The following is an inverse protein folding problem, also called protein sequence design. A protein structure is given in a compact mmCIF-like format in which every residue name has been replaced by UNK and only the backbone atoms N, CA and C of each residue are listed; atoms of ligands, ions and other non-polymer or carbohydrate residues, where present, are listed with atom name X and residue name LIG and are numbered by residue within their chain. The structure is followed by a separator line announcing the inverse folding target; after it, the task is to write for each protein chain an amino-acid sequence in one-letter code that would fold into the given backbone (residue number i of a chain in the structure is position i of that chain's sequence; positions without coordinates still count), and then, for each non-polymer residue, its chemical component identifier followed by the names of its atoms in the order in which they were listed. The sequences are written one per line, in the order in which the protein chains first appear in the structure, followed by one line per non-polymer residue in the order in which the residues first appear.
data_IF_293178531914
#
_entry.id   IF_293178531914
#
_cell.length_a   1.000
_cell.length_b   1.000
_cell.length_c   1.000
_cell.angle_alpha   90.00
_cell.angle_beta   90.00
_cell.angle_gamma   90.00
#
_symmetry.space_group_name_H-M   'P 1'
#
loop_
_entity.id
_entity.type
_entity.pdbx_description
1 polymer ?
#
# COMPACT_ATOMS: atom_id res chain seq x y z
N UNK A 1 5.45 -23.20 14.28
CA UNK A 1 5.74 -21.68 13.95
C UNK A 1 6.91 -20.87 13.41
N UNK A 2 6.51 -20.67 12.68
CA UNK A 2 8.45 -19.83 11.66
C UNK A 2 8.74 -18.45 12.75
N UNK A 3 9.90 -18.68 13.13
CA UNK A 3 10.02 -17.23 13.86
C UNK A 3 10.21 -16.67 12.61
N UNK A 4 9.75 -15.52 12.70
CA UNK A 4 10.09 -14.13 11.82
C UNK A 4 11.13 -13.36 12.05
N UNK A 5 12.40 -13.35 11.36
CA UNK A 5 13.30 -12.51 11.33
C UNK A 5 13.24 -11.13 11.18
N UNK A 6 13.26 -10.26 11.63
CA UNK A 6 13.27 -9.01 11.70
C UNK A 6 15.23 -8.33 11.20
N UNK A 7 14.72 -7.40 10.07
CA UNK A 7 16.16 -7.52 9.36
C UNK A 7 15.95 -5.64 9.81
N UNK A 8 17.00 -5.26 10.56
CA UNK A 8 16.76 -3.53 10.71
C UNK A 8 17.83 -3.34 10.06
N UNK A 9 18.30 -1.85 9.42
CA UNK A 9 19.43 -1.67 9.01
C UNK A 9 19.87 -0.14 9.74
N UNK A 10 20.96 0.26 10.46
CA UNK A 10 21.45 1.57 11.04
C UNK A 10 23.13 1.59 10.23
N UNK A 11 22.57 2.94 10.69
CA UNK A 11 24.75 3.93 10.22
C UNK A 11 25.49 3.18 10.90
N UNK A 12 26.69 2.57 10.77
CA UNK A 12 28.02 2.07 11.29
C UNK A 12 28.54 3.26 12.46
N UNK A 13 28.08 3.47 13.97
CA UNK A 13 28.39 4.77 14.56
C UNK A 13 29.04 3.92 16.08
N UNK A 14 29.12 2.98 16.44
CA UNK A 14 29.84 1.94 17.47
C UNK A 14 30.82 1.40 17.09
N UNK A 15 32.06 1.25 17.77
CA UNK A 15 33.38 1.07 17.68
C UNK A 15 33.66 -0.68 18.06
N UNK A 16 32.78 -1.24 18.46
CA UNK A 16 32.60 -2.71 18.16
C UNK A 16 32.31 -3.12 16.87
N UNK A 17 31.31 -2.40 16.56
CA UNK A 17 30.71 -2.95 15.29
C UNK A 17 31.40 -2.68 14.01
N UNK A 18 31.97 -1.26 14.28
CA UNK A 18 33.77 -1.00 13.41
C UNK A 18 34.70 -2.02 12.90
N UNK A 19 35.33 -3.43 14.27
CA UNK A 19 35.75 -4.02 14.58
C UNK A 19 35.36 -5.02 13.75
N UNK A 20 33.84 -5.26 13.80
CA UNK A 20 33.10 -6.70 13.46
C UNK A 20 32.98 -6.49 12.08
N UNK A 21 32.68 -5.44 11.42
CA UNK A 21 32.62 -4.70 10.17
C UNK A 21 33.80 -4.75 9.28
N UNK A 22 34.84 -4.78 9.68
CA UNK A 22 36.76 -4.45 8.93
C UNK A 22 36.93 -6.19 9.00
N UNK A 23 36.00 -7.13 10.41
CA UNK A 23 36.85 -8.58 10.23
C UNK A 23 36.06 -9.27 9.14
N UNK A 24 34.32 -9.20 8.86
CA UNK A 24 33.77 -9.68 8.04
C UNK A 24 34.26 -8.79 6.45
N UNK A 25 34.51 -7.91 6.25
CA UNK A 25 35.06 -7.09 4.83
C UNK A 25 36.57 -8.16 4.56
N UNK A 26 37.23 -8.76 5.46
CA UNK A 26 38.40 -9.29 5.29
C UNK A 26 38.62 -10.74 5.50
N UNK A 27 37.11 -11.29 5.81
CA UNK A 27 36.70 -12.63 5.63
C UNK A 27 35.93 -12.68 4.33
N UNK A 28 35.66 -12.03 3.95
CA UNK A 28 34.73 -11.95 2.39
C UNK A 28 35.22 -11.41 1.16
N UNK A 29 36.34 -11.09 1.05
CA UNK A 29 37.28 -10.99 -0.13
C UNK A 29 38.68 -11.03 -0.36
N UNK A 30 39.41 -11.47 -1.22
CA UNK A 30 40.88 -11.66 -0.94
C UNK A 30 41.37 -10.38 -0.95
N UNK A 31 42.74 -11.20 -0.46
CA UNK A 31 43.46 -10.00 0.56
C UNK A 31 43.73 -8.72 0.08
N UNK A 32 43.93 -8.55 -1.35
CA UNK A 32 44.71 -7.66 -2.30
C UNK A 32 42.68 -6.98 -2.72
N UNK A 33 41.96 -7.17 -2.82
CA UNK A 33 40.42 -6.62 -3.05
C UNK A 33 40.04 -5.83 -1.08
N UNK A 34 40.15 -6.56 -0.25
CA UNK A 34 39.40 -6.44 0.66
C UNK A 34 40.04 -4.91 1.37
N UNK A 35 38.87 -4.02 1.74
CA UNK A 35 39.27 -2.75 2.33
C UNK A 35 39.78 -3.13 3.65
N UNK A 36 40.83 -2.30 3.98
CA UNK A 36 41.92 -2.21 5.45
C UNK A 36 41.44 -2.17 6.28
N UNK A 37 41.22 -2.04 7.44
CA UNK A 37 40.64 -1.75 8.53
C UNK A 37 40.68 0.14 8.57
N UNK A 38 41.90 0.33 8.24
CA UNK A 38 41.99 2.35 8.44
C UNK A 38 40.94 2.78 7.09
N UNK A 39 40.74 1.62 5.55
CA UNK A 39 39.88 2.43 4.72
C UNK A 39 38.48 2.04 4.97
N UNK A 40 38.10 1.09 6.12
CA UNK A 40 36.87 0.90 6.99
C UNK A 40 36.39 2.34 7.69
N UNK A 41 37.34 2.39 8.48
CA UNK A 41 37.44 4.12 9.35
C UNK A 41 37.02 5.05 8.76
N UNK A 42 38.08 5.14 7.40
CA UNK A 42 38.15 6.25 6.56
C UNK A 42 36.62 6.69 5.50
N UNK A 43 35.88 5.75 5.60
CA UNK A 43 34.30 5.10 4.97
C UNK A 43 33.52 5.94 6.18
N UNK A 44 33.74 5.09 7.54
CA UNK A 44 32.90 5.56 8.68
C UNK A 44 32.84 6.98 8.98
N UNK A 45 33.86 7.60 8.81
CA UNK A 45 33.93 8.85 9.23
C UNK A 45 33.54 9.81 8.81
N UNK A 46 33.98 9.71 6.93
CA UNK A 46 33.67 10.84 5.82
C UNK A 46 32.59 10.62 5.15
N UNK A 47 32.48 9.45 5.04
CA UNK A 47 30.88 8.47 4.33
C UNK A 47 30.25 8.03 4.80
N UNK A 48 29.81 8.13 5.76
CA UNK A 48 29.14 8.00 7.41
C UNK A 48 27.70 7.92 6.59
N UNK A 49 27.38 8.71 6.29
CA UNK A 49 25.37 8.47 5.21
C UNK A 49 25.38 7.29 4.63
N UNK A 50 26.15 6.69 3.71
CA UNK A 50 26.27 5.74 3.06
C UNK A 50 26.78 4.74 3.66
N UNK A 51 27.19 4.72 4.86
CA UNK A 51 27.91 3.28 5.29
C UNK A 51 26.97 2.64 6.44
N UNK A 52 25.87 1.75 6.25
CA UNK A 52 24.71 1.02 6.40
C UNK A 52 25.24 -0.38 7.20
N UNK A 53 24.79 -1.07 8.69
CA UNK A 53 25.19 -2.01 8.99
C UNK A 53 23.81 -2.88 9.17
N UNK A 54 23.01 -4.45 9.03
CA UNK A 54 22.15 -4.53 8.95
C UNK A 54 22.27 -5.62 10.16
N UNK A 55 21.04 -5.38 11.20
CA UNK A 55 20.85 -6.46 11.85
C UNK A 55 19.79 -7.36 12.08
N UNK A 56 19.70 -8.17 12.42
CA UNK A 56 18.81 -9.81 12.49
C UNK A 56 18.24 -10.09 13.80
N UNK A 57 17.16 -9.63 14.04
CA UNK A 57 16.56 -10.06 15.70
C UNK A 57 15.52 -11.19 15.44
N UNK A 58 15.18 -11.90 16.10
CA UNK A 58 14.18 -12.99 16.14
C UNK A 58 13.02 -12.75 16.91
N UNK A 59 11.95 -13.34 17.43
CA UNK A 59 10.62 -12.73 18.33
C UNK A 59 11.20 -13.25 19.53
N UNK A 60 12.48 -14.42 19.75
CA UNK A 60 12.40 -15.02 20.96
C UNK A 60 13.99 -14.08 21.38
N UNK A 61 14.53 -13.38 21.07
CA UNK A 61 15.66 -13.13 21.20
C UNK A 61 15.69 -11.46 21.26
N UNK A 62 16.19 -10.66 22.52
CA UNK A 62 15.63 -9.48 22.92
C UNK A 62 17.04 -8.39 22.32
N UNK A 63 17.98 -9.43 21.85
CA UNK A 63 18.98 -8.90 21.43
C UNK A 63 19.30 -8.62 19.65
N UNK A 64 19.81 -7.83 19.33
CA UNK A 64 20.05 -7.57 17.81
C UNK A 64 21.48 -8.41 17.58
N UNK A 65 21.56 -9.47 16.25
CA UNK A 65 22.72 -9.47 16.06
C UNK A 65 23.03 -8.69 14.55
N UNK A 66 24.59 -8.07 14.91
CA UNK A 66 25.07 -7.74 13.34
C UNK A 66 25.24 -8.78 12.41
N UNK A 67 24.21 -8.62 10.93
CA UNK A 67 24.49 -9.82 10.49
C UNK A 67 24.91 -9.46 8.88
N UNK A 68 25.29 -8.22 8.86
CA UNK A 68 25.88 -7.89 7.57
C UNK A 68 25.85 -5.99 6.90
N UNK A 69 26.83 -5.53 6.36
CA UNK A 69 26.72 -4.04 5.79
C UNK A 69 26.83 -3.99 4.54
N UNK A 70 26.45 -2.76 4.41
CA UNK A 70 26.70 -2.10 2.83
C UNK A 70 27.27 -0.58 2.83
N UNK A 71 28.84 -0.30 2.37
CA UNK A 71 29.30 0.82 1.88
C UNK A 71 29.72 1.77 0.94
N UNK A 72 29.67 2.66 0.97
CA UNK A 72 30.04 3.62 -0.63
C UNK A 72 30.43 4.41 -0.56
N UNK A 73 31.16 5.73 -1.18
CA UNK A 73 31.02 7.30 -1.13
C UNK A 73 30.52 7.70 -2.61
N UNK A 74 30.54 8.85 -1.83
CA UNK A 74 30.17 9.54 -3.00
C UNK A 74 31.40 10.15 -3.60
N UNK A 75 31.06 11.00 -5.31
CA UNK A 75 32.18 11.30 -6.57
C UNK A 75 31.39 12.13 -7.15
N UNK A 76 32.30 13.52 -7.59
CA UNK A 76 31.43 14.41 -8.68
C UNK A 76 31.57 13.47 -10.13
N UNK A 77 32.13 12.47 -10.19
CA UNK A 77 32.73 11.90 -11.43
C UNK A 77 31.17 10.83 -11.90
N UNK A 78 31.42 11.06 -13.13
CA UNK A 78 30.27 10.50 -13.95
C UNK A 78 30.86 8.89 -13.72
N UNK A 79 31.58 8.49 -13.94
CA UNK A 79 32.22 7.22 -14.10
C UNK A 79 33.13 6.45 -12.86
N UNK A 80 33.48 4.89 -12.93
CA UNK A 80 34.09 4.35 -12.21
C UNK A 80 35.39 4.59 -12.81
N UNK A 81 36.52 5.19 -11.55
CA UNK A 81 37.86 4.81 -11.79
C UNK A 81 38.51 4.61 -10.35
N UNK A 82 39.91 4.56 -10.29
CA UNK A 82 40.57 4.50 -9.31
C UNK A 82 40.62 5.62 -8.20
N UNK A 83 40.23 6.69 -9.04
CA UNK A 83 40.21 8.30 -8.38
C UNK A 83 38.85 8.21 -7.79
N UNK A 84 37.58 7.78 -8.41
CA UNK A 84 36.39 7.80 -7.92
C UNK A 84 35.92 6.88 -6.87
N UNK A 85 36.91 5.67 -6.97
CA UNK A 85 36.53 4.78 -5.75
C UNK A 85 37.58 5.01 -4.60
N UNK A 86 38.42 5.82 -4.63
CA UNK A 86 39.08 6.13 -3.54
C UNK A 86 39.11 7.48 -2.81
N UNK A 87 38.04 8.29 -3.20
CA UNK A 87 37.84 9.71 -2.11
C UNK A 87 36.10 9.80 -1.91
N UNK A 88 35.98 10.37 -1.17
CA UNK A 88 34.81 10.81 -0.81
C UNK A 88 34.19 12.19 -0.68
N UNK A 89 33.66 12.80 -2.27
CA UNK A 89 32.91 13.68 -2.39
C UNK A 89 31.80 14.12 -2.05
N UNK A 90 31.33 14.80 -0.44
CA UNK A 90 30.16 15.15 0.00
C UNK A 90 28.51 15.71 -1.07
N UNK A 91 29.48 16.39 -1.93
CA UNK A 91 28.44 17.39 -3.09
C UNK A 91 28.54 16.22 -4.38
N UNK A 92 29.10 14.75 -3.95
CA UNK A 92 28.85 14.20 -5.42
C UNK A 92 27.40 13.68 -6.09
N UNK A 93 27.06 13.01 -6.61
CA UNK A 93 25.99 13.18 -7.51
C UNK A 93 25.66 11.25 -7.89
N UNK A 94 27.56 10.81 -7.87
CA UNK A 94 27.41 9.16 -8.06
C UNK A 94 27.71 8.62 -6.97
N UNK A 95 26.98 7.37 -6.36
CA UNK A 95 27.48 6.56 -5.24
C UNK A 95 27.83 5.08 -5.71
N UNK A 96 29.28 5.54 -4.98
CA UNK A 96 30.00 4.12 -5.44
C UNK A 96 29.98 2.95 -4.27
N UNK A 97 29.41 1.65 -4.85
CA UNK A 97 29.35 0.81 -3.55
C UNK A 97 29.95 0.21 -3.79
N UNK A 98 31.14 0.17 -2.63
CA UNK A 98 32.39 -0.69 -2.38
C UNK A 98 32.23 -1.88 -1.99
N UNK A 99 31.34 -2.28 -1.00
CA UNK A 99 31.41 -3.45 -0.49
C UNK A 99 29.47 -3.75 0.03
N UNK A 100 29.26 -5.19 -0.20
CA UNK A 100 27.85 -5.70 0.34
C UNK A 100 28.48 -6.86 0.70
N UNK A 101 28.02 -6.87 1.86
CA UNK A 101 28.65 -8.26 2.73
C UNK A 101 27.43 -8.58 3.80
N UNK A 102 27.48 -9.96 3.38
CA UNK A 102 26.90 -11.23 4.70
C UNK A 102 28.00 -11.99 5.43
N UNK A 103 27.62 -11.62 6.77
CA UNK A 103 28.44 -12.12 7.35
C UNK A 103 28.19 -13.97 7.30
N UNK A 104 29.26 -15.16 6.94
CA UNK A 104 29.39 -15.65 6.47
C UNK A 104 28.38 -17.15 7.27
N UNK A 105 27.75 -16.91 8.40
CA UNK A 105 27.21 -17.65 9.18
C UNK A 105 25.38 -17.50 8.41
N UNK A 106 25.71 -16.35 8.06
CA UNK A 106 24.23 -16.22 7.61
C UNK A 106 23.70 -15.94 6.07
N UNK A 107 24.61 -16.29 5.03
CA UNK A 107 25.18 -16.28 3.89
C UNK A 107 23.64 -17.44 3.44
N UNK A 108 23.06 -17.14 2.03
CA UNK A 108 22.47 -18.29 1.82
C UNK A 108 20.94 -18.20 1.95
N UNK A 109 20.56 -17.58 2.78
CA UNK A 109 19.27 -16.84 3.74
C UNK A 109 18.60 -15.98 3.17
N UNK A 110 19.10 -15.14 1.60
CA UNK A 110 18.83 -14.54 0.73
C UNK A 110 18.45 -12.89 1.57
N UNK A 111 19.87 -12.73 2.71
CA UNK A 111 19.65 -11.70 3.27
C UNK A 111 19.96 -10.59 2.43
N UNK A 112 21.51 -10.92 1.63
CA UNK A 112 22.05 -9.60 0.43
C UNK A 112 21.18 -9.26 -0.01
N UNK A 113 19.93 -10.07 -0.47
CA UNK A 113 19.04 -9.09 -1.64
C UNK A 113 17.94 -8.29 -0.56
N UNK A 114 17.65 -8.41 0.53
CA UNK A 114 17.37 -8.09 1.53
C UNK A 114 17.91 -6.75 2.25
N UNK A 115 19.03 -6.38 2.63
CA UNK A 115 19.90 -5.60 2.67
C UNK A 115 20.05 -4.56 1.38
N UNK A 116 20.58 -5.45 0.66
CA UNK A 116 20.93 -4.03 -0.76
C UNK A 116 19.45 -3.53 -1.28
N UNK A 117 18.21 -4.12 -1.30
CA UNK A 117 16.98 -3.38 -1.43
C UNK A 117 16.62 -2.42 -0.51
N UNK A 118 16.73 -2.90 0.77
CA UNK A 118 16.54 -1.69 1.77
C UNK A 118 17.11 -0.55 1.61
N UNK A 119 18.69 -0.40 1.68
CA UNK A 119 19.96 0.41 1.42
C UNK A 119 19.42 1.22 0.31
N UNK A 120 19.24 0.34 -0.94
CA UNK A 120 18.33 1.58 -2.36
C UNK A 120 17.51 2.03 -1.44
N UNK A 121 16.72 1.82 -1.29
CA UNK A 121 15.08 1.93 -0.96
C UNK A 121 15.65 2.97 0.41
N UNK A 122 16.49 3.62 0.96
CA UNK A 122 17.02 4.61 2.21
C UNK A 122 17.65 5.57 1.46
N UNK A 123 18.49 5.14 0.56
CA UNK A 123 19.56 5.84 -0.23
C UNK A 123 18.17 6.97 -1.16
N UNK A 124 17.31 6.02 -2.14
CA UNK A 124 16.55 7.15 -2.69
C UNK A 124 15.64 8.22 -1.22
N UNK A 125 15.30 7.27 -0.39
CA UNK A 125 14.46 8.49 0.34
C UNK A 125 15.25 9.62 1.08
N UNK A 126 16.38 9.45 1.45
CA UNK A 126 16.93 10.26 2.38
C UNK A 126 18.40 10.72 1.40
N UNK A 127 18.50 10.31 0.28
CA UNK A 127 19.74 11.11 -0.05
C UNK A 127 19.48 11.79 -2.26
N UNK A 128 18.51 12.64 -1.82
CA UNK A 128 17.97 13.38 -3.28
C UNK A 128 18.91 13.67 -4.25
N UNK A 129 20.32 14.27 -3.84
CA UNK A 129 21.37 14.51 -4.32
C UNK A 129 22.21 13.03 -5.71
N UNK A 130 21.62 12.13 -4.72
CA UNK A 130 22.39 11.02 -5.22
C UNK A 130 21.41 10.71 -7.27
N UNK A 131 21.42 10.56 -7.85
CA UNK A 131 21.41 10.30 -9.43
C UNK A 131 21.72 9.04 -9.81
N UNK A 132 22.64 8.62 -9.34
CA UNK A 132 23.40 7.28 -10.16
C UNK A 132 24.06 6.48 -8.79
N UNK A 133 23.58 5.05 -8.54
CA UNK A 133 24.35 4.61 -7.72
C UNK A 133 24.75 3.28 -8.80
N UNK A 134 26.64 3.29 -8.25
CA UNK A 134 27.29 2.11 -9.24
C UNK A 134 28.02 1.87 -8.85
N UNK A 135 28.49 0.24 -9.05
CA UNK A 135 29.57 -0.81 -8.50
C UNK A 135 29.88 -1.82 -9.47
N UNK A 136 30.85 -2.19 -9.03
CA UNK A 136 32.21 -3.55 -10.21
C UNK A 136 31.31 -4.60 -8.86
N UNK A 137 31.09 -5.85 -10.11
CA UNK A 137 30.99 -7.29 -9.95
C UNK A 137 31.40 -8.13 -10.72
N UNK A 138 31.78 -9.19 -9.73
CA UNK A 138 32.45 -10.53 -10.73
C UNK A 138 31.44 -11.08 -11.62
N UNK A 139 31.30 -11.68 -12.61
CA UNK A 139 30.33 -12.58 -13.16
C UNK A 139 29.19 -13.14 -12.98
N UNK A 140 29.46 -14.11 -11.62
CA UNK A 140 29.04 -14.88 -11.27
C UNK A 140 28.07 -14.40 -10.27
N UNK A 141 28.00 -12.84 -9.82
CA UNK A 141 27.28 -12.13 -8.58
C UNK A 141 26.20 -10.71 -9.59
N UNK A 142 26.48 -10.71 -11.29
CA UNK A 142 26.14 -9.91 -11.57
C UNK A 142 24.55 -10.50 -11.60
N UNK A 143 23.38 -11.29 -11.55
CA UNK A 143 22.54 -11.94 -11.53
C UNK A 143 21.80 -11.80 -10.02
N UNK A 144 22.67 -11.27 -9.24
CA UNK A 144 22.60 -11.01 -7.74
C UNK A 144 21.60 -9.24 -7.79
N UNK A 145 22.83 -8.70 -8.80
CA UNK A 145 22.72 -6.94 -8.09
C UNK A 145 21.71 -6.76 -9.89
N UNK A 146 20.98 -7.76 -10.37
CA UNK A 146 19.70 -7.28 -11.54
C UNK A 146 18.79 -7.42 -10.27
N UNK A 147 18.85 -8.44 -9.68
CA UNK A 147 17.50 -8.41 -9.14
C UNK A 147 17.17 -7.13 -8.39
N UNK A 148 18.52 -6.70 -8.14
CA UNK A 148 18.06 -5.49 -6.70
C UNK A 148 17.92 -4.10 -7.56
N UNK A 149 17.81 -4.43 -9.18
CA UNK A 149 17.21 -3.31 -9.69
C UNK A 149 18.59 -2.21 -10.48
N UNK A 150 19.74 -3.06 -10.36
CA UNK A 150 20.92 -2.93 -11.42
C UNK A 150 21.06 -3.44 -12.50
N UNK A 151 21.49 -2.39 -13.79
CA UNK A 151 21.67 -2.73 -14.91
C UNK A 151 23.37 -3.06 -15.37
N UNK A 152 23.88 -3.94 -15.82
CA UNK A 152 25.17 -4.27 -16.54
C UNK A 152 24.80 -3.03 -17.48
N UNK A 153 26.21 -2.09 -17.35
CA UNK A 153 27.07 -1.06 -18.01
C UNK A 153 27.85 -1.59 -19.13
N UNK A 154 28.84 -2.05 -18.88
CA UNK A 154 30.18 -2.76 -19.66
C UNK A 154 30.80 -3.78 -18.79
N UNK A 155 32.49 -4.19 -19.45
CA UNK A 155 33.37 -4.51 -18.28
C UNK A 155 33.81 -3.37 -17.96
N UNK A 156 34.45 -3.60 -16.37
CA UNK A 156 35.09 -2.54 -15.41
C UNK A 156 36.09 -1.99 -16.52
N UNK A 157 36.91 -1.11 -16.83
CA UNK A 157 38.20 -0.71 -16.73
C UNK A 157 38.80 -0.77 -15.57
N UNK A 158 38.27 -0.63 -14.27
CA UNK A 158 38.98 -1.07 -13.37
C UNK A 158 38.89 -2.36 -12.55
N UNK A 159 40.38 -2.82 -12.65
CA UNK A 159 40.77 -4.16 -12.28
C UNK A 159 41.44 -4.29 -10.53
N UNK A 160 40.55 -5.47 -10.42
CA UNK A 160 40.70 -5.66 -9.16
C UNK A 160 41.22 -7.15 -8.93
N UNK A 161 42.67 -7.76 -8.87
CA UNK A 161 42.28 -9.31 -8.83
C UNK A 161 42.51 -9.45 -10.32
N UNK A 162 42.69 -11.04 -10.59
CA UNK A 162 42.86 -11.48 -11.90
C UNK A 162 41.45 -11.32 -12.78
N UNK A 163 40.72 -11.76 -12.35
CA UNK A 163 39.25 -12.19 -12.86
C UNK A 163 38.57 -10.52 -13.26
N UNK A 164 38.39 -10.12 -14.87
CA UNK A 164 37.45 -9.03 -15.22
C UNK A 164 36.20 -9.22 -14.11
N UNK A 165 35.86 -7.74 -13.97
CA UNK A 165 35.14 -7.41 -13.04
C UNK A 165 33.69 -6.85 -14.25
N UNK A 166 31.93 -6.45 -14.17
CA UNK A 166 31.48 -5.28 -15.04
C UNK A 166 31.16 -4.45 -13.96
N UNK A 167 31.20 -3.70 -14.74
CA UNK A 167 30.13 -2.71 -13.88
C UNK A 167 28.72 -2.68 -13.86
N UNK A 168 28.10 -2.14 -12.97
CA UNK A 168 26.73 -2.03 -12.83
C UNK A 168 26.05 -0.40 -12.13
N UNK A 169 25.06 -0.21 -13.29
CA UNK A 169 24.41 0.68 -12.65
C UNK A 169 22.75 1.00 -12.61
N UNK A 170 22.76 1.23 -11.14
CA UNK A 170 21.05 2.09 -10.67
C UNK A 170 20.84 3.31 -11.36
N UNK A 171 19.67 4.02 -12.09
CA UNK A 171 19.47 5.06 -12.40
C UNK A 171 18.23 5.48 -11.04
N UNK A 172 18.90 6.35 -10.03
CA UNK A 172 17.81 6.65 -9.20
C UNK A 172 16.98 8.04 -8.98
N UNK A 173 16.84 8.69 -10.05
CA UNK A 173 16.22 9.68 -11.07
C UNK A 173 14.56 8.42 -11.03
N UNK A 174 14.75 7.68 -12.05
CA UNK A 174 14.06 6.65 -12.11
C UNK A 174 13.60 5.58 -11.24
N UNK A 175 14.40 5.31 -10.49
CA UNK A 175 13.70 4.74 -9.07
C UNK A 175 12.75 5.10 -8.27
N UNK A 176 13.08 6.93 -7.81
CA UNK A 176 12.12 7.23 -7.40
C UNK A 176 10.70 8.07 -8.07
N UNK A 177 10.19 7.38 -8.81
CA UNK A 177 9.37 7.65 -9.34
C UNK A 177 8.25 6.41 -9.15
N UNK A 178 7.15 7.39 -8.47
CA UNK A 178 6.20 6.23 -7.51
C UNK A 178 5.52 5.23 -8.67
N UNK A 179 5.91 3.47 -8.14
CA UNK A 179 4.91 3.21 -8.69
C UNK A 179 3.52 3.05 -8.44
N UNK A 180 2.85 2.88 -9.50
CA UNK A 180 0.93 3.15 -9.37
C UNK A 180 0.65 1.51 -9.91
N UNK A 181 -0.47 1.38 -9.24
CA UNK A 181 -0.97 -0.10 -9.16
C UNK A 181 -2.57 -0.07 -9.04
N UNK A 182 -3.44 -0.11 -9.88
CA UNK A 182 -4.79 0.12 -9.75
C UNK A 182 -5.56 -1.11 -9.71
N UNK A 183 -6.48 -1.61 -8.95
CA UNK A 183 -7.31 -2.96 -8.46
C UNK A 183 -8.59 -2.47 -8.61
N UNK A 184 -9.53 -3.67 -8.82
CA UNK A 184 -10.76 -3.26 -8.81
C UNK A 184 -11.20 -4.29 -7.34
N UNK A 185 -11.71 -3.17 -6.09
CA UNK A 185 -12.34 -4.01 -5.19
C UNK A 185 -13.55 -4.34 -5.08
N UNK A 186 -13.75 -5.59 -4.20
CA UNK A 186 -15.22 -6.05 -4.14
C UNK A 186 -15.31 -7.16 -5.39
N UNK A 187 -14.37 -7.38 -6.21
CA UNK A 187 -14.18 -8.41 -7.87
C UNK A 187 -12.93 -9.23 -7.17
N UNK A 188 -13.53 -10.19 -7.85
CA UNK A 188 -12.36 -11.34 -8.54
C UNK A 188 -12.11 -11.60 -10.08
N UNK A 189 -13.15 -10.57 -10.98
CA UNK A 189 -13.01 -10.21 -11.87
C UNK A 189 -12.73 -9.06 -12.55
N UNK A 190 -11.58 -8.79 -13.38
CA UNK A 190 -11.33 -7.39 -14.00
C UNK A 190 -12.52 -6.78 -14.98
N UNK A 191 -12.38 -5.45 -14.63
CA UNK A 191 -13.59 -4.35 -14.93
C UNK A 191 -14.66 -4.53 -14.20
N UNK A 192 -14.92 -5.63 -13.17
CA UNK A 192 -15.94 -5.76 -11.95
C UNK A 192 -15.83 -4.91 -11.06
N UNK A 193 -16.39 -5.02 -9.59
CA UNK A 193 -16.24 -4.22 -8.57
C UNK A 193 -15.90 -2.77 -9.02
N UNK A 194 -14.91 -1.92 -7.70
CA UNK A 194 -14.91 -0.60 -7.39
C UNK A 194 -13.75 0.18 -8.50
N UNK A 195 -13.22 0.82 -9.06
CA UNK A 195 -11.57 0.95 -9.00
C UNK A 195 -10.72 1.96 -8.53
N UNK A 196 -9.71 1.92 -8.11
CA UNK A 196 -9.09 2.56 -7.38
C UNK A 196 -7.29 2.51 -7.80
N UNK A 197 -6.76 3.64 -8.23
CA UNK A 197 -5.41 4.06 -8.40
C UNK A 197 -4.88 3.81 -6.78
N UNK A 198 -3.78 3.11 -6.82
CA UNK A 198 -2.75 2.94 -5.62
C UNK A 198 -1.53 3.68 -5.61
N UNK A 199 -0.98 4.84 -5.64
CA UNK A 199 0.30 5.34 -5.73
C UNK A 199 1.25 4.83 -4.41
N UNK A 200 2.20 4.22 -4.52
CA UNK A 200 3.04 3.77 -3.31
C UNK A 200 4.35 4.68 -3.55
N UNK A 201 4.39 5.52 -2.18
CA UNK A 201 4.94 6.36 -2.28
C UNK A 201 6.57 6.46 -1.06
N UNK A 202 7.53 7.00 -1.03
CA UNK A 202 8.29 6.92 0.06
C UNK A 202 7.82 7.39 1.20
N UNK A 203 8.53 7.40 2.56
CA UNK A 203 8.16 8.29 3.50
C UNK A 203 8.36 9.34 3.19
N UNK A 204 9.05 10.01 2.61
CA UNK A 204 9.76 11.24 2.46
C UNK A 204 8.93 11.91 1.38
N UNK A 205 8.51 11.60 0.52
CA UNK A 205 7.93 11.63 -0.74
C UNK A 205 6.21 12.22 -0.41
N UNK A 206 6.30 11.31 0.51
CA UNK A 206 4.87 11.15 1.35
C UNK A 206 4.62 12.46 2.29
N UNK A 207 5.45 12.66 3.05
CA UNK A 207 5.40 14.10 3.82
C UNK A 207 6.14 15.35 3.19
N UNK A 208 6.25 15.75 2.08
CA UNK A 208 6.74 16.67 1.47
C UNK A 208 6.06 17.81 1.66
N UNK A 209 6.25 18.93 1.77
CA UNK A 209 5.64 19.62 1.54
C UNK A 209 5.05 19.99 0.29
N UNK A 210 3.45 20.83 -0.26
CA UNK A 210 3.21 20.66 -1.34
C UNK A 210 2.72 19.30 -1.81
N UNK A 211 2.99 18.14 -1.25
CA UNK A 211 2.57 16.85 -1.79
C UNK A 211 1.06 16.82 -2.18
N UNK A 212 0.13 17.14 -1.17
CA UNK A 212 -1.31 17.72 -0.95
C UNK A 212 -1.72 17.84 -2.82
N UNK A 213 -1.17 18.93 -3.25
CA UNK A 213 -1.53 19.52 -4.48
C UNK A 213 -0.85 19.04 -6.03
N UNK A 214 0.09 17.96 -5.38
CA UNK A 214 0.68 16.75 -6.16
C UNK A 214 -0.79 15.39 -6.48
N UNK A 215 -0.79 15.04 -5.11
CA UNK A 215 -1.58 13.84 -4.93
C UNK A 215 -3.21 14.31 -5.37
N UNK A 216 -3.78 15.79 -5.55
CA UNK A 216 -5.09 16.07 -5.89
C UNK A 216 -4.73 16.01 -7.84
N UNK A 217 -3.68 16.73 -7.98
CA UNK A 217 -3.82 16.09 -9.69
C UNK A 217 -3.78 14.97 -10.52
N UNK A 218 -3.03 14.49 -9.57
CA UNK A 218 -2.61 12.99 -10.26
C UNK A 218 -4.39 12.20 -9.87
N UNK A 219 -5.03 12.70 -8.77
CA UNK A 219 -6.81 12.39 -8.59
C UNK A 219 -7.41 12.64 -9.68
N UNK A 220 -7.05 13.89 -9.77
CA UNK A 220 -7.64 14.59 -11.34
C UNK A 220 -7.27 13.47 -12.68
N UNK A 221 -6.16 13.50 -12.64
CA UNK A 221 -5.83 12.61 -14.09
C UNK A 221 -6.46 11.39 -14.05
N UNK A 222 -5.83 10.73 -13.31
CA UNK A 222 -6.69 9.09 -12.89
C UNK A 222 -8.41 9.11 -13.00
N UNK A 223 -9.05 10.29 -13.13
CA UNK A 223 -10.19 10.60 -12.59
C UNK A 223 -11.07 9.09 -12.65
N UNK A 224 -10.49 8.46 -11.55
CA UNK A 224 -11.60 7.15 -10.21
C UNK A 224 -12.21 8.16 -9.66
N UNK A 225 -13.20 6.92 -9.00
CA UNK A 225 -13.49 6.72 -8.02
C UNK A 225 -12.89 8.19 -6.89
N UNK A 226 -11.65 6.90 -6.61
CA UNK A 226 -10.33 7.55 -5.15
C UNK A 226 -9.40 7.25 -5.91
N UNK A 227 -8.37 8.16 -5.66
CA UNK A 227 -6.44 7.56 -5.72
C UNK A 227 -6.57 7.66 -4.00
N UNK A 228 -5.77 6.48 -4.28
CA UNK A 228 -4.86 6.32 -2.39
C UNK A 228 -3.86 6.62 -2.60
N UNK A 229 -2.89 6.97 -1.74
CA UNK A 229 -1.88 7.19 -1.68
C UNK A 229 -1.03 6.55 -0.28
N UNK A 230 -0.20 5.82 -0.41
CA UNK A 230 0.45 5.05 0.95
C UNK A 230 1.96 5.51 1.19
N UNK A 231 2.11 5.21 2.01
CA UNK A 231 3.54 5.32 2.96
C UNK A 231 3.93 4.23 3.56
N UNK A 232 5.19 3.38 3.76
CA UNK A 232 5.31 2.64 4.61
C UNK A 232 5.94 3.97 6.22
N UNK A 233 5.29 3.45 7.74
CA UNK A 233 5.83 4.32 8.74
C UNK A 233 7.03 3.45 9.21
N UNK A 234 7.47 4.05 9.81
CA UNK A 234 8.75 3.11 10.99
C UNK A 234 7.81 2.46 11.83
N UNK A 235 8.15 1.27 12.45
CA UNK A 235 7.84 0.58 12.88
C UNK A 235 7.95 0.92 14.69
N UNK A 236 7.43 1.25 15.55
CA UNK A 236 8.05 1.29 16.67
C UNK A 236 7.84 0.66 17.81
N UNK A 237 8.49 0.67 18.74
CA UNK A 237 9.04 -0.93 19.84
C UNK A 237 7.29 -1.23 20.38
N UNK A 238 6.29 -0.70 20.27
CA UNK A 238 4.97 -1.10 20.89
C UNK A 238 4.62 -2.28 19.68
N UNK A 239 4.91 -1.81 18.33
CA UNK A 239 4.07 -2.26 17.55
C UNK A 239 4.34 -3.82 17.25
N UNK A 240 2.91 -4.38 17.70
CA UNK A 240 3.09 -6.29 17.53
C UNK A 240 4.51 -6.97 15.85
N UNK A 241 4.88 -7.92 16.46
CA UNK A 241 5.55 -8.49 14.75
C UNK A 241 4.93 -8.28 13.71
N UNK A 242 3.35 -8.90 13.64
CA UNK A 242 2.71 -9.63 13.02
C UNK A 242 1.72 -7.99 12.15
N UNK A 243 2.50 -6.90 12.55
CA UNK A 243 1.47 -5.99 12.23
C UNK A 243 2.27 -5.00 11.75
N UNK A 244 2.29 -4.32 10.34
CA UNK A 244 2.94 -3.40 9.87
C UNK A 244 1.91 -2.41 9.77
N UNK A 245 2.19 -0.71 9.85
CA UNK A 245 2.19 0.76 9.80
C UNK A 245 2.68 1.11 8.37
N UNK A 246 1.34 2.10 8.10
CA UNK A 246 1.36 2.46 6.97
C UNK A 246 0.65 4.05 7.31
N UNK A 247 0.75 5.15 6.46
CA UNK A 247 0.11 6.43 6.08
C UNK A 247 -0.54 5.92 5.04
N UNK A 248 -2.39 5.99 5.44
CA UNK A 248 -2.86 6.02 4.20
C UNK A 248 -3.66 7.54 3.86
N UNK A 249 -3.71 7.93 2.76
CA UNK A 249 -4.70 9.07 2.07
C UNK A 249 -5.50 8.64 1.20
N UNK A 250 -6.40 9.67 0.75
CA UNK A 250 -7.47 9.58 -0.55
C UNK A 250 -8.14 10.60 -1.33
N UNK A 251 -7.93 10.72 -2.51
CA UNK A 251 -8.74 11.96 -3.08
C UNK A 251 -9.40 11.42 -3.54
N UNK A 252 -10.91 12.00 -4.07
CA UNK A 252 -11.31 11.95 -5.67
C UNK A 252 -10.69 13.13 -6.06
N UNK A 253 -11.47 13.27 -7.61
CA UNK A 253 -10.93 14.40 -8.54
C UNK A 253 -11.18 15.57 -7.99
N UNK A 254 -11.94 15.88 -6.63
CA UNK A 254 -12.31 17.12 -6.21
C UNK A 254 -11.61 17.61 -4.81
N UNK A 255 -11.50 16.70 -4.08
CA UNK A 255 -10.83 16.23 -2.82
C UNK A 255 -10.45 15.71 -2.26
N UNK A 256 -9.59 16.07 -1.14
CA UNK A 256 -9.06 14.57 -0.24
C UNK A 256 -10.26 13.85 0.27
N UNK A 257 -10.42 12.56 1.01
CA UNK A 257 -11.76 12.38 1.80
C UNK A 257 -11.22 11.58 2.93
N UNK A 258 -12.29 12.37 4.37
CA UNK A 258 -11.55 10.95 5.63
C UNK A 258 -11.40 10.14 5.54
N UNK A 259 -12.31 9.02 4.75
CA UNK A 259 -12.51 7.40 5.25
C UNK A 259 -13.21 7.58 3.39
N UNK A 260 -12.47 5.63 3.67
CA UNK A 260 -13.30 5.39 1.84
C UNK A 260 -12.48 3.62 2.09
N UNK A 261 -13.54 3.02 1.68
CA UNK A 261 -13.69 1.54 1.83
C UNK A 261 -12.92 0.91 0.98
N UNK A 262 -13.56 1.39 -0.08
CA UNK A 262 -12.70 0.49 -1.33
C UNK A 262 -11.61 0.83 -1.60
N UNK A 263 -11.27 2.07 -1.66
CA UNK A 263 -9.90 2.16 -1.85
C UNK A 263 -8.73 2.23 -0.76
N UNK A 264 -9.19 1.83 0.58
CA UNK A 264 -8.62 1.13 1.83
C UNK A 264 -8.14 -0.70 1.22
N UNK A 265 -9.19 -1.62 0.43
CA UNK A 265 -9.25 -2.25 0.13
C UNK A 265 -8.10 -3.10 -1.15
N UNK A 266 -7.94 -1.76 -2.02
CA UNK A 266 -7.25 -1.68 -2.93
C UNK A 266 -6.05 -1.51 -2.35
N UNK A 267 -5.59 -0.60 -1.75
CA UNK A 267 -4.39 -0.07 -0.98
C UNK A 267 -3.62 -1.29 -0.51
N UNK A 268 -4.50 -2.34 0.70
CA UNK A 268 -3.74 -3.79 0.86
C UNK A 268 -3.51 -4.60 0.03
N UNK A 269 -4.04 -4.63 -0.95
CA UNK A 269 -3.97 -5.68 -2.20
C UNK A 269 -2.72 -5.18 -2.93
N UNK A 270 -3.04 -3.35 -3.29
CA UNK A 270 -1.69 -3.35 -3.95
C UNK A 270 -0.51 -3.83 -2.96
N UNK A 271 -0.10 -3.38 -2.20
CA UNK A 271 0.75 -3.70 -1.31
C UNK A 271 1.35 -5.12 -1.30
N UNK A 272 0.45 -6.00 -1.29
CA UNK A 272 0.80 -7.25 -1.13
C UNK A 272 0.95 -7.81 -2.78
N UNK A 273 0.43 -7.55 -3.42
CA UNK A 273 0.99 -7.40 -5.55
C UNK A 273 2.05 -7.14 -5.36
N UNK A 274 2.76 -6.04 -4.85
CA UNK A 274 4.03 -5.13 -4.93
C UNK A 274 5.23 -5.69 -3.94
N UNK A 275 4.68 -7.02 -3.37
CA UNK A 275 5.40 -7.26 -1.93
C UNK A 275 6.24 -7.22 -0.89
N UNK A 276 5.50 -5.58 -0.60
CA UNK A 276 5.14 -4.96 0.94
C UNK A 276 5.06 -5.43 1.56
N UNK A 277 4.06 -6.43 1.64
CA UNK A 277 3.11 -7.11 2.80
C UNK A 277 2.75 -8.41 2.40
N UNK A 278 2.56 -9.11 3.44
CA UNK A 278 2.24 -11.13 3.36
C UNK A 278 0.47 -10.75 3.97
N UNK A 279 0.26 -11.98 3.47
CA UNK A 279 -1.38 -12.63 3.70
C UNK A 279 -1.21 -12.84 5.43
N UNK A 280 0.03 -13.24 6.20
CA UNK A 280 0.14 -13.43 7.50
C UNK A 280 0.41 -11.95 8.55
N UNK A 281 0.24 -10.60 7.24
CA UNK A 281 0.39 -9.09 8.79
C UNK A 281 -1.05 -9.16 8.82
N UNK A 282 -1.18 -8.41 9.81
CA UNK A 282 -1.81 -6.91 9.69
C UNK A 282 -1.65 -5.36 9.51
N UNK A 283 -2.23 -5.34 8.97
CA UNK A 283 -2.35 -4.00 8.19
C UNK A 283 -2.55 -2.79 9.53
N UNK A 284 -1.75 -1.49 9.56
CA UNK A 284 -2.57 -0.58 10.63
C UNK A 284 -2.43 0.76 9.45
N UNK A 285 -3.14 0.87 8.95
CA UNK A 285 -3.52 2.16 8.04
C UNK A 285 -3.84 3.72 9.13
N UNK A 286 -2.84 4.65 8.92
CA UNK A 286 -3.04 5.95 9.33
C UNK A 286 -3.87 6.70 9.11
N UNK A 287 -4.65 7.26 8.87
CA UNK A 287 -5.53 8.33 7.93
C UNK A 287 -6.31 9.48 9.00
N UNK A 288 -7.24 10.55 8.08
CA UNK A 288 -7.86 11.62 8.45
C UNK A 288 -8.40 11.03 10.14
N UNK A 289 -9.11 9.81 9.59
CA UNK A 289 -10.51 8.80 10.40
C UNK A 289 -9.86 8.11 11.10
N UNK A 290 -8.65 8.48 11.83
CA UNK A 290 -7.80 7.76 12.73
C UNK A 290 -7.51 5.97 11.88
N UNK A 291 -7.02 5.02 12.69
CA UNK A 291 -6.53 3.84 12.44
C UNK A 291 -7.21 2.99 11.55
N UNK A 292 -7.08 2.45 10.66
CA UNK A 292 -7.73 1.85 9.86
C UNK A 292 -7.17 0.05 10.43
N UNK A 293 -7.83 -0.92 10.35
CA UNK A 293 -7.10 -2.02 10.58
C UNK A 293 -7.88 -2.94 9.25
N UNK A 294 -6.79 -3.79 8.75
CA UNK A 294 -6.88 -4.29 7.39
C UNK A 294 -6.12 -5.74 7.63
N UNK A 295 -6.57 -6.75 7.50
CA UNK A 295 -5.93 -8.30 8.04
C UNK A 295 -6.37 -9.31 6.18
N UNK A 296 -5.65 -10.54 6.14
CA UNK A 296 -6.67 -11.09 4.51
C UNK A 296 -6.51 -12.14 5.53
N UNK A 297 -7.49 -13.01 4.74
CA UNK A 297 -8.50 -14.24 4.67
C UNK A 297 -8.33 -14.78 3.57
N UNK A 298 -7.66 -16.30 3.58
CA UNK A 298 -7.58 -17.11 2.62
C UNK A 298 -8.73 -18.31 2.91
N UNK A 299 -9.69 -18.12 1.74
CA UNK A 299 -10.76 -19.29 2.20
C UNK A 299 -9.66 -20.65 1.30
N UNK A 300 -9.75 -21.83 3.01
CA UNK A 300 -9.19 -22.98 2.32
C UNK A 300 -9.95 -23.79 1.12
N UNK A 301 -11.01 -24.08 0.52
CA UNK A 301 -11.56 -24.76 -0.15
C UNK A 301 -11.33 -24.00 -1.15
N UNK A 302 -11.58 -22.64 -2.03
CA UNK A 302 -11.60 -22.08 -3.15
C UNK A 302 -9.71 -21.33 -3.82
N UNK A 303 -8.94 -21.33 -2.31
CA UNK A 303 -7.90 -20.22 -2.16
C UNK A 303 -8.28 -19.37 -2.86
N UNK A 304 -9.45 -18.65 -2.45
CA UNK A 304 -10.08 -17.12 -2.55
C UNK A 304 -9.31 -16.46 -1.30
N UNK A 305 -8.70 -15.14 -1.86
CA UNK A 305 -8.03 -13.91 -0.84
C UNK A 305 -9.18 -13.20 -0.78
N UNK A 306 -9.76 -13.10 0.43
CA UNK A 306 -10.40 -11.49 1.45
C UNK A 306 -9.34 -10.55 1.63
N UNK A 307 -9.67 -9.23 1.87
CA UNK A 307 -9.46 -8.79 2.80
C UNK A 307 -10.85 -8.15 3.35
N UNK A 308 -10.33 -7.98 5.29
CA UNK A 308 -10.88 -8.14 5.85
C UNK A 308 -10.64 -6.60 6.71
N UNK A 309 -11.52 -5.66 6.55
CA UNK A 309 -11.47 -4.16 6.52
C UNK A 309 -12.61 -4.07 8.14
N UNK A 310 -11.61 -3.38 8.99
CA UNK A 310 -12.63 -3.15 10.33
C UNK A 310 -13.04 -1.91 10.49
N UNK A 311 -14.42 -1.40 10.47
CA UNK A 311 -14.67 0.05 10.60
C UNK A 311 -16.09 -0.28 11.35
N UNK A 312 -15.93 1.05 12.16
CA UNK A 312 -17.41 1.23 13.17
C UNK A 312 -18.60 0.86 12.26
N UNK A 313 -19.81 0.66 12.96
CA UNK A 313 -20.87 0.67 12.64
C UNK A 313 -21.30 2.14 12.39
N UNK A 314 -22.19 2.45 11.39
CA UNK A 314 -23.01 3.31 11.45
C UNK A 314 -24.41 3.09 11.61
N UNK A 315 -25.08 3.47 12.86
CA UNK A 315 -26.14 3.17 13.00
C UNK A 315 -27.62 4.55 12.36
N UNK A 316 -28.69 3.42 12.41
CA UNK A 316 -29.56 4.22 11.10
C UNK A 316 -30.35 4.73 12.54
N UNK A 317 -31.22 5.90 12.13
CA UNK A 317 -31.90 7.04 12.91
C UNK A 317 -33.22 7.17 11.91
N UNK A 318 -34.45 7.31 12.43
CA UNK A 318 -35.87 7.65 11.55
C UNK A 318 -35.05 9.07 11.30
N UNK A 319 -36.35 9.37 9.51
CA UNK A 319 -35.97 10.37 9.15
C UNK A 319 -36.76 11.65 9.55
N UNK A 320 -36.07 12.62 9.40
CA UNK A 320 -37.10 13.77 10.17
C UNK A 320 -38.34 14.25 8.63
N UNK A 321 -39.15 15.43 9.03
CA UNK A 321 -39.92 15.43 8.06
C UNK A 321 -39.68 16.50 7.32
N UNK A 322 -38.40 16.69 7.12
CA UNK A 322 -37.47 16.71 5.57
C UNK A 322 -37.99 16.40 4.71
N UNK A 323 -37.88 14.82 4.71
CA UNK A 323 -37.67 13.76 3.61
C UNK A 323 -39.18 13.33 2.93
N UNK A 324 -39.50 14.30 1.81
CA UNK A 324 -40.68 14.05 1.81
C UNK A 324 -40.71 12.83 0.70
N UNK A 325 -41.55 11.56 1.15
CA UNK A 325 -41.58 10.65 0.46
C UNK A 325 -42.35 10.46 -1.38
N UNK A 326 -42.70 11.25 -1.82
CA UNK A 326 -43.25 11.23 -2.72
C UNK A 326 -42.50 11.83 -3.79
N UNK A 327 -41.61 12.95 -2.94
CA UNK A 327 -40.53 13.51 -3.73
C UNK A 327 -39.33 12.93 -4.25
N UNK A 328 -38.97 11.66 -3.37
CA UNK A 328 -38.03 10.54 -3.00
C UNK A 328 -38.22 9.86 -3.96
N UNK A 329 -39.94 8.98 -3.87
CA UNK A 329 -40.19 8.40 -4.91
C UNK A 329 -40.08 8.56 -6.52
N UNK A 330 -40.57 10.10 -6.49
CA UNK A 330 -40.36 10.69 -7.55
C UNK A 330 -38.62 11.05 -8.33
N UNK A 331 -37.65 11.19 -6.99
CA UNK A 331 -36.32 11.15 -7.76
C UNK A 331 -35.74 10.03 -7.74
N UNK A 332 -36.64 8.87 -7.26
CA UNK A 332 -35.81 7.05 -7.41
C UNK A 332 -36.77 7.02 -8.86
N UNK A 333 -37.19 7.47 -9.31
CA UNK A 333 -38.34 6.82 -10.44
C UNK A 333 -39.49 5.43 -10.21
N UNK A 334 -39.69 5.42 -8.62
CA UNK A 334 -40.25 4.34 -8.19
C UNK A 334 -41.88 5.05 -7.94
N UNK A 335 -43.12 4.50 -7.68
CA UNK A 335 -43.90 4.27 -6.75
C UNK A 335 -43.82 4.83 -5.43
N UNK A 336 -44.43 6.15 -4.51
CA UNK A 336 -44.20 5.96 -3.37
C UNK A 336 -44.75 5.02 -2.30
N UNK A 337 -45.42 4.03 -2.87
CA UNK A 337 -45.68 2.69 -1.77
C UNK A 337 -45.01 1.94 -2.12
N UNK A 338 -43.98 1.61 -3.25
CA UNK A 338 -42.65 1.11 -3.30
C UNK A 338 -41.25 1.42 -2.58
N UNK A 339 -41.69 2.45 -1.67
CA UNK A 339 -40.68 2.90 -0.49
C UNK A 339 -41.09 1.92 0.60
N UNK A 340 -40.36 1.29 1.24
CA UNK A 340 -40.81 0.32 2.24
C UNK A 340 -40.45 0.93 3.94
N UNK A 341 -38.86 1.69 3.73
CA UNK A 341 -38.54 1.93 4.54
C UNK A 341 -37.36 3.21 4.21
N UNK A 342 -37.34 4.60 5.43
CA UNK A 342 -36.28 5.35 5.00
C UNK A 342 -35.44 5.56 6.42
N UNK A 343 -34.57 5.68 6.50
CA UNK A 343 -33.29 5.87 7.82
C UNK A 343 -32.46 6.58 7.18
N UNK A 344 -31.78 7.81 8.15
CA UNK A 344 -30.86 8.44 7.88
C UNK A 344 -29.19 7.23 9.05
N UNK A 345 -28.61 7.57 8.02
CA UNK A 345 -27.23 6.75 8.18
C UNK A 345 -26.24 7.90 8.12
N UNK A 346 -25.59 8.42 8.92
CA UNK A 346 -24.87 9.72 9.42
C UNK A 346 -25.22 10.80 7.83
N UNK A 347 -24.29 10.97 7.01
CA UNK A 347 -24.49 11.77 6.06
C UNK A 347 -25.62 11.35 4.76
N UNK A 348 -25.70 9.97 5.22
CA UNK A 348 -26.44 9.38 3.79
C UNK A 348 -27.73 8.68 4.04
N UNK A 349 -28.81 9.11 3.21
CA UNK A 349 -30.52 8.48 3.06
C UNK A 349 -30.12 7.04 3.01
N UNK A 350 -30.55 5.62 3.37
CA UNK A 350 -31.18 4.33 3.47
C UNK A 350 -32.58 4.47 2.70
N UNK A 351 -32.35 3.58 1.49
CA UNK A 351 -33.72 3.57 1.33
C UNK A 351 -34.03 2.60 0.93
N UNK A 352 -35.07 1.44 1.80
CA UNK A 352 -35.24 -0.05 1.40
C UNK A 352 -36.57 0.17 0.65
N UNK A 353 -36.73 -0.01 -0.36
CA UNK A 353 -37.35 -0.25 -1.98
C UNK A 353 -38.30 -2.12 -1.65
N UNK A 354 -39.04 -2.44 -2.40
CA UNK A 354 -39.73 -4.00 -2.66
C UNK A 354 -38.34 -4.27 -3.73
N UNK A 355 -38.36 -5.43 -3.76
CA UNK A 355 -37.27 -6.18 -4.77
C UNK A 355 -37.81 -5.73 -6.44
N UNK A 356 -39.40 -5.63 -6.58
CA UNK A 356 -39.59 -5.15 -8.09
C UNK A 356 -39.52 -4.05 -8.27
N UNK A 357 -39.59 -2.98 -7.56
CA UNK A 357 -38.97 -1.50 -7.85
C UNK A 357 -37.58 -1.44 -7.81
N UNK A 358 -36.61 -1.97 -7.09
CA UNK A 358 -35.20 -2.00 -7.00
C UNK A 358 -34.68 -2.22 -8.85
N UNK A 359 -35.52 -3.12 -9.04
CA UNK A 359 -34.84 -3.39 -10.52
C UNK A 359 -35.49 -2.32 -11.66
N UNK A 360 -36.58 -1.75 -11.63
CA UNK A 360 -36.78 -0.17 -12.15
C UNK A 360 -36.55 0.53 -11.92
N UNK A 361 -35.77 1.25 -10.85
CA UNK A 361 -35.04 2.52 -10.48
C UNK A 361 -34.47 3.12 -11.30
N UNK A 362 -35.29 4.64 -11.80
CA UNK A 362 -34.41 5.37 -12.79
C UNK A 362 -33.96 6.99 -12.26
N UNK A 363 -33.31 6.33 -11.51
CA UNK A 363 -32.77 7.91 -10.23
C UNK A 363 -32.73 9.29 -11.39
N UNK A 364 -33.28 10.26 -11.09
CA UNK A 364 -33.41 11.45 -12.08
C UNK A 364 -32.03 12.22 -10.83
N UNK A 365 -30.85 12.07 -11.49
CA UNK A 365 -29.91 12.60 -10.52
C UNK A 365 -30.04 14.29 -10.17
N UNK A 366 -30.32 14.88 -11.08
CA UNK A 366 -31.21 16.66 -11.22
C UNK A 366 -31.45 16.25 -9.88
N UNK A 367 -32.75 15.88 -9.88
CA UNK A 367 -33.67 15.76 -8.34
C UNK A 367 -32.79 15.83 -7.30
N UNK A 368 -32.07 14.40 -7.45
CA UNK A 368 -31.71 13.82 -6.01
C UNK A 368 -30.58 14.91 -5.37
N UNK A 369 -29.74 15.71 -6.68
CA UNK A 369 -28.72 16.34 -6.37
C UNK A 369 -29.49 17.90 -5.52
N UNK A 370 -30.20 18.36 -5.83
CA UNK A 370 -31.15 18.90 -4.50
C UNK A 370 -31.51 18.41 -3.05
N UNK A 371 -31.21 17.72 -2.83
CA UNK A 371 -31.07 16.98 -1.78
C UNK A 371 -29.97 17.50 -0.31
N UNK A 372 -29.80 17.85 0.92
CA UNK A 372 -29.05 18.61 1.38
C UNK A 372 -28.56 17.07 2.27
N UNK A 373 -28.26 15.77 1.43
CA UNK A 373 -27.61 14.78 1.79
C UNK A 373 -26.41 14.12 1.13
N UNK A 374 -25.42 13.27 1.42
CA UNK A 374 -24.28 12.95 1.04
C UNK A 374 -24.30 12.08 -0.05
N UNK A 375 -25.56 11.16 0.24
CA UNK A 375 -25.71 10.48 -0.75
C UNK A 375 -27.12 9.26 -0.58
N UNK A 376 -27.36 8.30 -0.96
CA UNK A 376 -28.83 7.36 -1.11
C UNK A 376 -28.33 6.17 -1.49
N UNK A 377 -28.03 5.42 -0.54
CA UNK A 377 -27.77 3.61 -0.58
C UNK A 377 -29.41 3.20 -0.47
N UNK A 378 -29.87 3.46 -1.88
CA UNK A 378 -31.10 2.27 -2.34
C UNK A 378 -30.81 0.89 -2.16
N UNK A 379 -31.54 0.48 -1.74
CA UNK A 379 -31.16 -1.23 -1.15
C UNK A 379 -32.82 -2.22 -0.64
N UNK A 380 -32.63 -3.10 -1.19
CA UNK A 380 -33.82 -4.54 -1.14
C UNK A 380 -33.06 -5.91 -0.97
N UNK A 381 -34.27 -6.80 -0.94
CA UNK A 381 -33.90 -8.12 0.04
C UNK A 381 -33.48 -8.46 -1.57
N UNK A 382 -33.02 -9.92 -1.87
CA UNK A 382 -32.46 -10.52 -3.37
C UNK A 382 -33.78 -11.12 -3.44
N UNK A 383 -34.39 -11.14 -4.63
CA UNK A 383 -35.27 -12.09 -4.94
C UNK A 383 -34.98 -13.70 -4.64
N UNK A 384 -36.65 -14.75 -4.21
CA UNK A 384 -35.91 -15.36 -4.21
C UNK A 384 -35.77 -16.80 -5.11
N UNK A 385 -34.67 -17.45 -4.69
CA UNK A 385 -35.02 -18.18 -6.11
C UNK A 385 -33.63 -18.11 -7.63
N UNK A 386 -33.03 -17.05 -6.94
CA UNK A 386 -32.34 -16.90 -8.03
C UNK A 386 -30.36 -17.70 -7.72
N UNK A 387 -30.83 -18.84 -7.36
CA UNK A 387 -29.59 -19.18 -6.73
C UNK A 387 -27.72 -18.73 -6.35
N UNK A 388 -28.53 -17.51 -5.99
CA UNK A 388 -27.52 -16.62 -5.37
C UNK A 388 -27.09 -16.85 -3.99
N UNK A 389 -26.32 -16.58 -3.31
CA UNK A 389 -26.05 -17.04 -1.86
C UNK A 389 -25.86 -15.32 -0.89
N UNK A 390 -26.59 -14.44 -1.65
CA UNK A 390 -26.57 -13.09 -1.56
C UNK A 390 -27.97 -13.00 -1.08
N UNK A 391 -27.94 -12.37 0.09
CA UNK A 391 -29.14 -11.38 0.90
C UNK A 391 -29.70 -10.44 0.58
N UNK A 392 -29.14 -9.52 0.24
CA UNK A 392 -29.48 -8.05 -0.23
C UNK A 392 -28.63 -7.08 -1.07
N UNK A 393 -29.48 -6.57 -1.65
CA UNK A 393 -28.65 -5.50 -3.52
C UNK A 393 -28.98 -4.44 -2.68
N UNK A 394 -27.96 -3.70 -3.22
CA UNK A 394 -27.69 -2.49 -3.27
C UNK A 394 -27.47 -1.16 -4.68
N UNK A 395 -27.47 -0.54 -4.63
CA UNK A 395 -27.53 1.01 -5.25
C UNK A 395 -26.91 2.39 -4.71
N UNK A 396 -26.07 3.22 -4.91
CA UNK A 396 -25.70 3.91 -4.24
C UNK A 396 -25.00 5.40 -5.47
N UNK A 397 -26.18 6.40 -4.86
CA UNK A 397 -26.39 7.57 -5.51
C UNK A 397 -25.85 8.60 -4.72
N UNK A 398 -24.81 9.82 -5.46
CA UNK A 398 -24.34 10.94 -4.76
C UNK A 398 -24.23 12.45 -5.70
N UNK A 399 -24.87 12.41 -6.60
CA UNK A 399 -25.07 13.26 -7.28
C UNK A 399 -24.63 14.91 -6.96
N UNK A 400 -25.34 15.07 -5.72
CA UNK A 400 -24.45 16.78 -4.69
C UNK A 400 -23.08 16.15 -4.95
N UNK A 401 -22.19 15.46 -4.62
CA UNK A 401 -20.75 15.93 -4.88
C UNK A 401 -20.18 14.68 -6.06
N UNK A 402 -20.88 15.07 -7.12
CA UNK A 402 -20.41 14.46 -8.51
C UNK A 402 -20.14 13.41 -8.96
N UNK A 403 -20.85 12.25 -7.88
CA UNK A 403 -20.64 10.94 -8.14
C UNK A 403 -22.21 10.04 -8.48
N UNK A 404 -22.75 10.15 -9.85
CA UNK A 404 -24.20 10.04 -10.31
C UNK A 404 -24.38 8.31 -9.92
N UNK A 405 -23.48 7.63 -9.68
CA UNK A 405 -23.96 6.37 -9.35
C UNK A 405 -22.46 5.59 -9.01
N UNK A 406 -22.21 5.22 -8.07
CA UNK A 406 -21.00 4.57 -7.57
C UNK A 406 -20.99 2.90 -7.46
N UNK A 407 -20.45 2.16 -7.94
CA UNK A 407 -19.79 0.50 -8.23
C UNK A 407 -20.08 -0.23 -7.07
N UNK A 408 -19.21 0.32 -5.95
CA UNK A 408 -19.67 -0.13 -4.81
C UNK A 408 -19.12 0.29 -3.57
N UNK A 409 -20.19 1.02 -2.67
CA UNK A 409 -19.86 1.84 -1.95
C UNK A 409 -19.61 1.09 -0.40
N UNK A 410 -17.94 0.79 0.00
CA UNK A 410 -18.21 0.45 1.36
C UNK A 410 -18.68 0.81 2.54
N UNK A 411 -18.35 2.62 2.75
CA UNK A 411 -19.09 3.35 3.55
C UNK A 411 -20.46 2.86 3.77
N UNK A 412 -20.85 3.22 2.89
CA UNK A 412 -23.02 3.21 3.04
C UNK A 412 -22.59 1.50 3.35
N UNK A 413 -22.13 0.31 3.30
CA UNK A 413 -22.37 -0.98 3.72
C UNK A 413 -22.40 -0.83 5.37
N UNK A 414 -21.45 0.18 5.74
CA UNK A 414 -21.51 0.06 7.38
C UNK A 414 -22.71 0.40 7.89
N UNK A 415 -23.54 1.17 7.47
CA UNK A 415 -25.32 1.37 7.98
C UNK A 415 -26.00 0.07 7.07
N UNK A 416 -26.01 -0.14 6.08
CA UNK A 416 -26.90 -1.39 5.75
C UNK A 416 -26.39 -2.97 6.87
N UNK A 417 -25.25 -3.12 6.97
CA UNK A 417 -25.20 -4.06 7.52
C UNK A 417 -26.12 -3.93 9.36
N UNK A 418 -25.71 -2.77 9.69
CA UNK A 418 -26.79 -3.12 11.11
C UNK A 418 -28.08 -2.67 11.10
N UNK A 419 -28.94 -2.31 9.58
CA UNK A 419 -29.66 -2.02 9.35
C UNK A 419 -30.65 -3.51 9.05
N UNK A 420 -30.20 -3.91 8.47
CA UNK A 420 -30.46 -5.92 7.78
C UNK A 420 -30.41 -6.39 9.02
N UNK A 421 -28.90 -6.29 9.66
CA UNK A 421 -28.93 -7.54 10.36
C UNK A 421 -30.00 -8.03 11.43
N UNK A 422 -31.09 -6.82 12.38
CA UNK A 422 -31.96 -7.63 12.59
C UNK A 422 -33.35 -8.00 11.94
N UNK A 423 -33.71 -7.23 10.59
CA UNK A 423 -34.41 -8.00 9.85
C UNK A 423 -34.13 -8.99 9.44
N UNK A 424 -33.30 -9.29 8.88
CA UNK A 424 -32.86 -11.17 8.55
C UNK A 424 -32.37 -11.97 9.55
N UNK A 425 -32.49 -11.51 10.74
CA UNK A 425 -31.79 -12.56 11.99
C UNK A 425 -30.57 -12.53 11.66
N UNK A 426 -29.61 -12.19 11.26
CA UNK A 426 -27.73 -12.47 10.82
C UNK A 426 -27.27 -11.79 10.99
N UNK A 427 -25.98 -12.46 11.32
CA UNK A 427 -25.07 -11.24 11.92
C UNK A 427 -23.77 -11.36 10.52
N UNK A 428 -24.49 -12.26 9.69
CA UNK A 428 -23.56 -11.97 8.83
C UNK A 428 -24.18 -11.75 7.39
N UNK A 429 -24.05 -10.76 6.70
CA UNK A 429 -24.73 -10.31 5.66
C UNK A 429 -24.02 -10.47 4.29
N UNK A 430 -24.82 -11.14 3.40
CA UNK A 430 -24.03 -11.09 1.68
C UNK A 430 -24.71 -9.97 1.03
N UNK A 431 -23.82 -8.79 0.54
CA UNK A 431 -24.60 -8.28 -0.24
C UNK A 431 -23.79 -7.99 -1.32
N UNK A 432 -24.56 -7.61 -2.45
CA UNK A 432 -24.30 -7.11 -3.84
C UNK A 432 -24.59 -5.71 -4.43
N UNK A 433 -23.44 -5.01 -4.48
CA UNK A 433 -24.05 -3.51 -5.27
C UNK A 433 -23.42 -3.73 -6.61
N UNK A 434 -24.47 -3.19 -7.64
CA UNK A 434 -24.11 -2.76 -9.02
C UNK A 434 -24.54 -1.84 -9.49
N UNK A 435 -23.77 -1.39 -10.46
CA UNK A 435 -24.21 -0.10 -11.94
C UNK A 435 -24.96 -0.84 -12.62
N UNK A 436 -25.66 -0.19 -14.33
CA UNK A 436 -25.82 -0.81 -14.69
C UNK A 436 -24.75 -1.72 -15.97
N UNK A 437 -23.42 -1.31 -15.58
CA UNK A 437 -22.20 -1.80 -16.02
C UNK A 437 -21.36 -2.97 -15.52
N UNK A 438 -21.24 -2.41 -14.17
CA UNK A 438 -20.64 -3.40 -13.07
C UNK A 438 -20.74 -3.21 -11.74
N UNK A 439 -20.67 -4.17 -11.27
CA UNK A 439 -20.94 -4.23 -9.68
C UNK A 439 -20.07 -5.53 -8.87
N UNK A 440 -20.22 -5.38 -7.71
CA UNK A 440 -19.05 -6.29 -6.51
C UNK A 440 -19.85 -6.42 -5.60
N UNK A 441 -19.59 -7.59 -4.97
CA UNK A 441 -19.98 -8.26 -3.52
C UNK A 441 -19.16 -7.87 -2.21
N UNK A 442 -19.81 -7.94 -1.15
CA UNK A 442 -19.35 -7.43 0.00
C UNK A 442 -19.94 -8.67 0.96
N UNK A 443 -19.81 -8.72 2.08
CA UNK A 443 -19.42 -9.52 2.82
C UNK A 443 -19.29 -8.89 4.01
N UNK A 444 -20.88 -8.60 5.20
CA UNK A 444 -20.71 -7.72 6.18
C UNK A 444 -20.55 -8.85 7.29
N UNK A 445 -19.73 -8.63 8.36
CA UNK A 445 -19.62 -9.51 9.43
C UNK A 445 -20.08 -8.19 10.87
N UNK A 446 -20.63 -8.51 11.45
CA UNK A 446 -21.44 -7.70 12.67
C UNK A 446 -20.96 -8.27 13.80
N UNK A 447 -20.09 -7.86 14.45
CA UNK A 447 -19.66 -7.63 15.77
C UNK A 447 -20.09 -7.54 16.74
N UNK A 448 -20.99 -8.33 17.22
CA UNK A 448 -21.76 -8.01 18.52
C UNK A 448 -21.13 -7.29 20.17
N UNK A 449 -19.90 -7.68 20.15
CA UNK A 449 -18.86 -7.76 21.09
C UNK A 449 -18.31 -6.21 21.30
N UNK A 450 -18.66 -5.14 21.83
CA UNK A 450 -17.86 -3.79 22.05
C UNK A 450 -18.53 -2.45 21.44
N UNK A 451 -18.01 -1.60 21.11
CA UNK A 451 -18.89 -0.39 20.74
C UNK A 451 -19.25 -0.50 19.55
N UNK A 452 -19.90 -1.57 18.39
CA UNK A 452 -20.48 -1.88 17.29
C UNK A 452 -19.85 -1.67 16.25
N UNK A 453 -19.66 -2.76 15.77
CA UNK A 453 -18.08 -2.87 14.34
C UNK A 453 -18.48 -4.00 13.35
N UNK A 454 -17.95 -3.26 12.50
CA UNK A 454 -18.49 -3.95 11.11
C UNK A 454 -17.69 -4.46 10.15
N UNK A 455 -16.92 -6.05 10.21
CA UNK A 455 -16.12 -5.95 9.13
C UNK A 455 -16.27 -6.40 7.66
N UNK A 456 -15.68 -5.63 7.16
CA UNK A 456 -16.17 -5.48 5.45
C UNK A 456 -14.96 -6.36 4.51
N UNK A 457 -15.78 -7.44 4.33
CA UNK A 457 -14.73 -8.65 3.60
C UNK A 457 -14.92 -8.46 1.92
N UNK A 458 -13.93 -8.25 1.26
CA UNK A 458 -13.62 -8.06 -0.05
C UNK A 458 -12.61 -9.02 -0.51
N UNK A 459 -13.28 -9.35 -2.08
CA UNK A 459 -12.20 -9.70 -2.87
C UNK A 459 -11.47 -8.40 -3.44
N UNK A 460 -10.67 -8.46 -4.47
CA UNK A 460 -9.96 -7.47 -5.00
C UNK A 460 -9.22 -7.81 -6.45
N UNK A 461 -8.75 -7.71 -7.18
CA UNK A 461 -8.11 -7.98 -8.85
C UNK A 461 -7.33 -6.56 -8.93
N UNK A 462 -5.69 -7.07 -9.66
CA UNK A 462 -4.92 -6.36 -10.11
C UNK A 462 -5.03 -6.21 -11.54
N UNK A 463 -5.67 -4.96 -12.33
CA UNK A 463 -5.49 -4.24 -13.56
C UNK A 463 -5.09 -4.00 -14.28
N UNK A 464 -3.75 -3.39 -14.00
CA UNK A 464 -2.88 -2.25 -14.57
C UNK A 464 -1.69 -2.05 -13.02
N UNK A 465 -0.44 -2.74 -13.71
CA UNK A 465 0.67 -1.61 -12.86
C UNK A 465 1.27 -0.93 -13.65
N UNK A 466 2.20 0.06 -13.52
CA UNK A 466 2.57 1.32 -14.04
C UNK A 466 3.87 1.74 -13.13
N UNK A 467 4.08 2.67 -13.71
CA UNK A 467 4.85 3.78 -12.99
C UNK A 467 4.83 5.51 -13.13
N UNK A 468 4.50 6.51 -12.39
CA UNK A 468 4.25 7.95 -12.63
C UNK A 468 5.76 8.75 -13.31
N UNK A 469 5.28 9.14 -14.05
CA UNK A 469 6.38 10.24 -14.91
C UNK A 469 7.31 11.62 -13.38
N UNK A 470 6.50 11.58 -13.01
CA UNK A 470 6.49 12.50 -11.65
C UNK A 470 6.29 11.93 -10.21
N UNK A 471 7.01 12.62 -9.11
CA UNK A 471 6.78 12.48 -8.06
C UNK A 471 6.87 13.94 -7.45
N UNK A 472 6.30 13.58 -6.10
CA UNK A 472 5.88 15.36 -5.20
C UNK A 472 7.35 16.01 -5.08
#
# INVERSE_FOLDING_TARGET
MSSTNHLRLALLTEEDDIRRVAAMEVASYPADEAATESGIRFRQKNAGSFFWVAYLSTDAQESETLVGFVNGTLTARDELDDESMSRHDPHGSLLCIHSVVVDQAFRRRGLAVKILKRYVDIILDSQPQVKRIMLISKAHLVGFYVKCGFSVTRLSPVVHGQDPWFELSLDCEKARLPPMIQVDAFSSEPFQGNPAAVVLLSPTAYHKDGVSEWMQRVAIENNLSETAYTAPRERSSQTPNDVVEYDLRWFTPGAEVKLCGHATLSTAFALLDAGHVTTNQTLRFHTLSGVLVCRFEVQTETQKLFVLMDFPEQPTEPVGSSVVLNELAAALGVQPNAIVDVKKATTDLLVRVTPEAFSTLKPDFVQLAKTDVRGFAVTAEMPSGNGSNVDIQSRFFSPGVGVNEDPVTGSAHCGLGPYWAPILKKTTIKAQQFTPVRGGYITLDLVAAGPGRVLLKGEGVVVLRGQLSSSP
#
